data_IF_677329518955
#
_entry.id   IF_677329518955
#
_cell.length_a   1.000
_cell.length_b   1.000
_cell.length_c   1.000
_cell.angle_alpha   90.00
_cell.angle_beta   90.00
_cell.angle_gamma   90.00
#
_symmetry.space_group_name_H-M   'P 1'
#
loop_
_entity.id
_entity.type
_entity.pdbx_description
1 polymer ?
#
# COMPACT_ATOMS: atom_id res chain seq x y z
N UNK A 1 27.56 -15.53 -17.63
CA UNK A 1 26.52 -13.92 -17.73
C UNK A 1 26.42 -13.36 -18.85
N UNK A 2 24.83 -13.77 -18.48
CA UNK A 2 24.31 -13.38 -19.69
C UNK A 2 23.99 -11.87 -20.27
N UNK A 3 24.25 -11.31 -20.98
CA UNK A 3 23.90 -9.61 -21.46
C UNK A 3 22.69 -10.18 -21.14
N UNK A 4 21.58 -9.07 -20.36
CA UNK A 4 20.71 -8.50 -20.23
C UNK A 4 20.23 -7.75 -21.72
N UNK A 5 19.29 -8.06 -22.15
CA UNK A 5 18.78 -7.79 -23.11
C UNK A 5 18.33 -6.08 -22.59
N UNK A 6 18.67 -5.13 -23.21
CA UNK A 6 18.66 -3.74 -22.56
C UNK A 6 17.19 -3.19 -23.64
N UNK A 7 16.21 -3.38 -22.75
CA UNK A 7 14.86 -3.03 -23.34
C UNK A 7 14.50 -1.41 -23.44
N UNK A 8 13.52 -0.96 -23.88
CA UNK A 8 13.64 0.42 -24.21
C UNK A 8 13.24 1.19 -22.62
N UNK A 9 12.78 0.72 -21.92
CA UNK A 9 12.60 1.22 -20.25
C UNK A 9 14.47 1.17 -19.58
N UNK A 10 15.37 0.67 -19.86
CA UNK A 10 16.18 0.81 -19.47
C UNK A 10 17.29 2.04 -19.86
N UNK A 11 16.87 2.62 -20.97
CA UNK A 11 17.41 4.01 -21.60
C UNK A 11 16.57 5.01 -20.85
N UNK A 12 15.76 5.02 -19.90
CA UNK A 12 14.68 6.17 -19.38
C UNK A 12 15.53 6.28 -17.72
N UNK A 13 15.91 5.38 -17.38
CA UNK A 13 16.73 5.23 -16.27
C UNK A 13 18.24 4.70 -16.46
N UNK A 14 19.22 5.50 -17.45
CA UNK A 14 20.59 4.88 -17.86
C UNK A 14 21.48 4.76 -16.05
N UNK A 15 21.23 5.57 -14.79
CA UNK A 15 22.08 5.21 -13.89
C UNK A 15 21.44 4.01 -13.31
N UNK A 16 20.49 3.37 -13.48
CA UNK A 16 19.44 2.29 -12.61
C UNK A 16 19.44 1.41 -14.00
N UNK A 17 20.45 0.19 -14.34
CA UNK A 17 19.78 -0.83 -15.27
C UNK A 17 19.01 -2.10 -14.61
N UNK A 18 18.71 -1.81 -13.14
CA UNK A 18 17.99 -2.88 -12.73
C UNK A 18 16.51 -2.72 -11.88
N UNK A 19 16.17 -1.25 -12.77
CA UNK A 19 14.74 -0.82 -12.37
C UNK A 19 13.76 -1.35 -12.58
N UNK A 20 14.21 -2.33 -13.92
CA UNK A 20 12.88 -3.05 -14.52
C UNK A 20 12.71 -4.43 -13.99
N UNK A 21 13.57 -5.18 -13.74
CA UNK A 21 14.00 -6.42 -12.95
C UNK A 21 13.18 -5.52 -11.65
N UNK A 22 13.58 -5.00 -10.73
CA UNK A 22 12.59 -4.22 -10.15
C UNK A 22 11.13 -4.34 -9.80
N UNK A 23 10.95 -3.44 -11.13
CA UNK A 23 9.58 -3.15 -11.39
C UNK A 23 8.95 -4.83 -11.20
N UNK A 24 9.54 -5.84 -12.27
CA UNK A 24 8.71 -6.92 -12.34
C UNK A 24 9.02 -7.40 -11.20
N UNK A 25 9.73 -7.57 -9.94
CA UNK A 25 9.73 -7.95 -8.89
C UNK A 25 8.75 -7.65 -7.72
N UNK A 26 8.74 -5.97 -7.98
CA UNK A 26 7.58 -5.40 -7.00
C UNK A 26 6.00 -5.66 -7.32
N UNK A 27 6.17 -5.95 -8.90
CA UNK A 27 4.93 -6.61 -9.44
C UNK A 27 4.57 -8.22 -8.66
N UNK A 28 5.48 -8.81 -9.07
CA UNK A 28 5.61 -10.03 -7.93
C UNK A 28 5.55 -10.13 -6.85
N UNK A 29 5.91 -9.32 -6.22
CA UNK A 29 5.36 -9.38 -4.68
C UNK A 29 4.04 -8.81 -4.31
N UNK A 30 3.75 -7.74 -4.87
CA UNK A 30 2.34 -7.14 -5.02
C UNK A 30 1.88 -8.38 -5.01
N UNK A 31 1.36 -9.09 -6.36
CA UNK A 31 0.65 -10.11 -6.57
C UNK A 31 1.11 -11.17 -5.22
N UNK A 32 2.17 -11.40 -4.48
CA UNK A 32 2.03 -12.58 -3.55
C UNK A 32 1.41 -12.27 -2.55
N UNK A 33 1.29 -10.56 -2.08
CA UNK A 33 0.87 -10.29 -1.14
C UNK A 33 -0.62 -10.55 -1.02
N UNK A 34 -1.44 -9.62 -2.43
CA UNK A 34 -2.56 -10.08 -2.46
C UNK A 34 -2.66 -11.45 -2.41
N UNK A 35 -2.36 -12.13 -3.08
CA UNK A 35 -2.64 -13.94 -2.67
C UNK A 35 -2.67 -14.07 -1.11
N UNK A 36 -1.92 -13.42 -0.53
CA UNK A 36 -1.77 -14.12 0.80
C UNK A 36 -3.30 -12.98 1.69
N UNK A 37 -3.64 -12.44 1.45
CA UNK A 37 -4.68 -11.26 1.50
C UNK A 37 -6.07 -12.28 1.54
N UNK A 38 -6.05 -12.73 -0.25
CA UNK A 38 -7.29 -13.35 -0.22
C UNK A 38 -7.17 -14.80 0.59
N UNK A 39 -5.88 -15.91 0.98
CA UNK A 39 -6.07 -16.61 1.75
C UNK A 39 -6.22 -16.69 2.94
N UNK A 40 -5.77 -15.05 3.81
CA UNK A 40 -6.46 -14.65 4.90
C UNK A 40 -7.84 -14.52 4.98
N UNK A 41 -8.32 -14.17 4.34
CA UNK A 41 -9.35 -13.67 3.97
C UNK A 41 -10.53 -14.74 3.74
N UNK A 42 -10.41 -16.19 3.34
CA UNK A 42 -11.01 -17.07 3.27
C UNK A 42 -10.99 -17.80 4.37
N UNK A 43 -9.45 -17.90 4.96
CA UNK A 43 -9.27 -18.62 5.78
C UNK A 43 -10.21 -18.00 7.87
N UNK A 44 -10.34 -16.51 7.45
CA UNK A 44 -11.28 -15.69 8.52
C UNK A 44 -12.65 -16.12 8.33
N UNK A 45 -12.94 -16.37 7.20
CA UNK A 45 -14.26 -16.96 6.78
C UNK A 45 -14.82 -18.13 7.32
N UNK A 46 -13.46 -18.96 7.32
CA UNK A 46 -13.90 -20.29 7.49
C UNK A 46 -13.98 -20.64 8.56
N UNK A 47 -13.28 -19.84 9.95
CA UNK A 47 -12.71 -20.16 11.38
C UNK A 47 -14.38 -18.68 11.96
N UNK A 48 -14.48 -17.99 11.37
CA UNK A 48 -16.10 -17.67 11.43
C UNK A 48 -17.51 -18.23 11.19
N UNK A 49 -17.24 -19.57 10.38
CA UNK A 49 -18.22 -20.59 10.42
C UNK A 49 -18.46 -21.45 11.13
N UNK A 50 -16.82 -21.44 11.55
CA UNK A 50 -17.21 -22.71 12.54
C UNK A 50 -17.12 -21.88 13.83
N UNK A 51 -16.87 -20.97 14.35
CA UNK A 51 -17.16 -20.18 15.31
C UNK A 51 -18.42 -19.98 15.84
N UNK A 52 -19.30 -19.64 14.70
CA UNK A 52 -20.48 -18.88 15.55
C UNK A 52 -21.02 -19.79 15.84
N UNK A 53 -21.59 -21.02 15.14
CA UNK A 53 -22.27 -22.59 16.17
C UNK A 53 -21.53 -22.26 17.16
N UNK A 54 -20.49 -22.62 17.77
CA UNK A 54 -19.48 -22.77 19.03
C UNK A 54 -20.46 -21.27 20.34
N UNK A 55 -19.82 -20.50 19.29
CA UNK A 55 -19.83 -19.04 19.91
C UNK A 55 -21.50 -19.03 20.22
N UNK A 56 -22.75 -19.41 19.20
CA UNK A 56 -23.99 -19.18 19.97
C UNK A 56 -24.22 -20.54 20.78
N UNK A 57 -23.94 -21.66 20.86
CA UNK A 57 -24.42 -22.56 22.11
C UNK A 57 -23.30 -22.22 23.70
N UNK A 58 -22.46 -21.31 23.37
CA UNK A 58 -21.79 -20.78 24.82
C UNK A 58 -22.57 -19.99 25.26
N UNK A 59 -22.82 -18.94 24.21
CA UNK A 59 -24.47 -17.40 24.46
C UNK A 59 -25.12 -18.17 25.57
N UNK A 60 -25.81 -18.95 24.70
CA UNK A 60 -26.89 -20.00 25.26
C UNK A 60 -26.84 -20.61 26.81
N UNK A 61 -25.44 -21.10 26.77
CA UNK A 61 -25.16 -21.61 27.78
C UNK A 61 -25.22 -20.79 29.20
N UNK A 62 -24.54 -19.73 28.72
CA UNK A 62 -24.68 -18.74 29.81
C UNK A 62 -25.67 -17.71 30.14
N UNK A 63 -27.01 -18.21 29.14
CA UNK A 63 -28.46 -17.32 29.50
C UNK A 63 -28.24 -15.84 28.86
N UNK A 64 -27.59 -15.78 27.96
CA UNK A 64 -27.56 -15.02 26.79
C UNK A 64 -27.81 -15.17 25.14
N UNK A 65 -29.39 -14.34 25.08
CA UNK A 65 -29.87 -14.62 23.89
C UNK A 65 -29.62 -13.64 22.68
N UNK A 66 -28.86 -12.88 23.00
CA UNK A 66 -28.56 -11.44 22.07
C UNK A 66 -27.13 -10.87 22.31
N UNK A 67 -26.41 -10.31 21.68
CA UNK A 67 -24.93 -9.69 21.88
C UNK A 67 -25.15 -8.60 22.67
N UNK A 68 -26.12 -8.04 22.52
CA UNK A 68 -26.48 -7.22 23.60
C UNK A 68 -26.32 -6.79 24.54
N UNK A 69 -27.56 -8.43 25.15
CA UNK A 69 -27.17 -8.65 26.70
C UNK A 69 -25.91 -9.17 27.69
N UNK A 70 -25.37 -9.38 26.45
CA UNK A 70 -23.65 -9.90 26.68
C UNK A 70 -23.33 -8.66 27.28
N UNK A 71 -23.19 -7.94 26.34
CA UNK A 71 -22.77 -6.23 26.48
C UNK A 71 -23.12 -5.81 27.65
N UNK A 72 -24.01 -5.88 27.84
CA UNK A 72 -24.80 -5.18 29.34
C UNK A 72 -24.41 -5.41 30.51
N UNK A 73 -24.33 -6.74 30.50
CA UNK A 73 -23.31 -7.83 31.50
C UNK A 73 -21.91 -8.02 31.60
N UNK A 74 -20.85 -7.48 30.70
CA UNK A 74 -20.29 -7.06 30.55
C UNK A 74 -19.64 -5.52 31.42
N UNK A 75 -20.82 -4.89 30.98
CA UNK A 75 -21.08 -3.67 31.48
C UNK A 75 -20.97 -3.38 32.71
N UNK A 76 -21.61 -4.15 33.77
CA UNK A 76 -21.65 -4.56 34.99
C UNK A 76 -20.76 -5.19 35.96
N UNK A 77 -19.91 -5.73 35.09
CA UNK A 77 -18.50 -6.68 35.78
C UNK A 77 -17.54 -6.25 35.42
N UNK A 78 -16.96 -5.43 34.61
CA UNK A 78 -15.87 -4.58 34.10
C UNK A 78 -16.07 -3.40 35.10
N UNK A 79 -14.76 -2.94 35.66
CA UNK A 79 -14.65 -1.93 35.99
C UNK A 79 -13.44 -1.35 35.76
N UNK A 80 -13.36 0.46 36.08
CA UNK A 80 -11.79 1.20 36.14
C UNK A 80 -11.60 1.19 34.60
N UNK A 81 -10.24 0.58 34.34
CA UNK A 81 -9.46 0.87 33.45
C UNK A 81 -10.13 -0.06 32.17
N UNK A 82 -10.06 -1.09 32.32
CA UNK A 82 -10.63 -2.32 31.82
C UNK A 82 -11.82 -2.09 31.04
N UNK A 83 -12.97 -1.68 32.23
CA UNK A 83 -14.45 -1.44 31.33
C UNK A 83 -14.31 0.07 30.18
N UNK A 84 -13.26 1.20 30.54
CA UNK A 84 -13.17 2.20 29.86
C UNK A 84 -12.38 1.51 28.43
N UNK A 85 -11.41 1.07 28.33
CA UNK A 85 -10.90 -0.41 27.47
C UNK A 85 -11.72 -1.10 26.65
N UNK A 86 -12.52 -1.71 27.20
CA UNK A 86 -13.74 -2.19 26.17
C UNK A 86 -15.04 -1.54 25.50
N UNK A 87 -15.04 -0.35 26.16
CA UNK A 87 -15.78 0.60 25.32
C UNK A 87 -15.28 1.49 24.74
N UNK A 88 -14.15 1.99 24.55
CA UNK A 88 -12.99 2.45 23.12
C UNK A 88 -12.84 1.06 22.11
N UNK A 89 -13.04 -0.09 22.67
CA UNK A 89 -12.75 -1.10 21.72
C UNK A 89 -14.22 -1.24 20.86
N UNK A 90 -15.45 -1.69 21.85
CA UNK A 90 -16.38 -1.58 21.41
C UNK A 90 -16.99 -0.35 20.18
N UNK A 91 -16.49 0.63 20.35
CA UNK A 91 -16.58 1.65 19.48
C UNK A 91 -15.78 1.84 18.27
N UNK A 92 -14.45 1.24 18.45
CA UNK A 92 -14.01 1.22 17.31
C UNK A 92 -13.77 0.27 16.48
N UNK A 93 -14.52 -0.98 17.09
CA UNK A 93 -14.87 -2.04 16.27
C UNK A 93 -16.03 -1.90 15.20
N UNK A 94 -15.99 -2.32 13.83
CA UNK A 94 -17.29 -2.33 13.03
C UNK A 94 -18.18 -3.54 13.16
N UNK A 95 -18.88 -2.82 13.89
CA UNK A 95 -19.97 -4.64 14.03
C UNK A 95 -20.70 -4.63 12.82
N UNK A 96 -20.72 -4.30 11.69
CA UNK A 96 -20.85 -4.75 10.57
C UNK A 96 -20.11 -5.88 9.91
N UNK A 97 -18.81 -5.97 10.50
CA UNK A 97 -17.82 -7.01 10.15
C UNK A 97 -17.97 -8.15 11.03
N UNK A 98 -18.96 -9.56 10.75
CA UNK A 98 -19.43 -10.21 11.54
C UNK A 98 -18.16 -10.83 12.40
N UNK A 99 -16.89 -11.16 11.45
CA UNK A 99 -15.51 -11.75 12.23
C UNK A 99 -15.52 -10.81 13.78
N UNK A 100 -14.96 -10.15 13.52
CA UNK A 100 -14.98 -8.81 14.29
C UNK A 100 -15.98 -8.62 15.45
N UNK A 101 -16.84 -8.54 15.55
CA UNK A 101 -18.31 -8.97 16.04
C UNK A 101 -18.51 -9.98 17.05
N UNK A 102 -18.03 -11.61 16.23
CA UNK A 102 -18.04 -12.61 16.79
C UNK A 102 -16.68 -12.68 18.02
N UNK A 103 -15.40 -12.07 17.57
CA UNK A 103 -14.31 -11.88 18.42
C UNK A 103 -14.62 -10.85 19.71
N UNK A 104 -15.09 -9.97 19.68
CA UNK A 104 -15.90 -9.00 20.42
C UNK A 104 -16.78 -9.67 21.44
N UNK A 105 -17.92 -10.43 21.21
CA UNK A 105 -18.72 -11.34 21.92
C UNK A 105 -17.51 -12.19 22.66
N UNK A 106 -16.96 -12.92 22.04
CA UNK A 106 -15.63 -14.11 22.70
C UNK A 106 -14.70 -13.38 23.83
N UNK A 107 -14.52 -12.07 23.57
CA UNK A 107 -13.67 -11.51 24.38
C UNK A 107 -15.28 -10.96 26.03
N UNK A 108 -16.20 -10.95 25.37
CA UNK A 108 -17.03 -10.08 26.16
C UNK A 108 -16.95 -11.62 27.11
N UNK A 109 -17.52 -12.67 26.53
CA UNK A 109 -17.95 -14.21 27.67
C UNK A 109 -16.78 -14.50 28.57
N UNK A 110 -15.73 -14.35 27.99
CA UNK A 110 -14.07 -14.10 28.98
C UNK A 110 -14.42 -13.37 29.84
N UNK A 111 -14.71 -11.91 29.43
CA UNK A 111 -14.89 -10.80 30.72
C UNK A 111 -15.95 -10.92 31.69
N UNK A 112 -16.77 -11.64 31.29
CA UNK A 112 -17.87 -11.73 32.05
C UNK A 112 -17.61 -13.29 33.03
N UNK A 113 -16.61 -13.89 32.80
CA UNK A 113 -16.52 -15.21 33.09
C UNK A 113 -15.43 -14.85 34.24
N UNK A 114 -14.18 -14.19 34.20
CA UNK A 114 -13.47 -13.96 34.93
C UNK A 114 -13.18 -12.77 35.40
N UNK A 115 -13.85 -11.62 34.98
CA UNK A 115 -14.23 -10.30 35.53
C UNK A 115 -12.48 -9.82 34.89
N UNK A 116 -12.05 -10.25 34.09
CA UNK A 116 -10.96 -9.53 33.20
C UNK A 116 -10.69 -9.47 31.66
N UNK A 117 -11.05 -8.43 31.64
CA UNK A 117 -11.14 -8.14 29.92
C UNK A 117 -9.82 -8.38 29.46
N UNK A 118 -9.70 -9.29 28.06
CA UNK A 118 -8.25 -9.65 27.49
C UNK A 118 -8.39 -8.41 26.60
N UNK A 119 -6.71 -7.78 26.77
CA UNK A 119 -6.50 -6.74 26.71
C UNK A 119 -7.09 -6.07 25.33
N UNK A 120 -6.53 -4.53 24.92
CA UNK A 120 -7.32 -4.42 23.79
C UNK A 120 -6.61 -4.85 22.75
N UNK A 121 -5.53 -5.31 22.85
CA UNK A 121 -4.55 -5.98 21.72
C UNK A 121 -4.98 -6.90 20.89
N UNK A 122 -5.19 -7.98 21.59
CA UNK A 122 -6.13 -9.14 21.41
C UNK A 122 -7.26 -9.17 20.60
N UNK A 123 -7.94 -7.97 21.23
CA UNK A 123 -9.62 -7.71 20.30
C UNK A 123 -9.04 -6.93 18.76
N UNK A 124 -8.16 -6.13 18.77
CA UNK A 124 -7.47 -4.95 17.85
C UNK A 124 -7.03 -5.56 17.06
N UNK A 125 -6.49 -7.01 17.17
CA UNK A 125 -5.72 -7.83 16.28
C UNK A 125 -5.82 -8.24 15.20
N UNK A 126 -7.29 -8.93 16.04
CA UNK A 126 -8.28 -9.67 15.64
C UNK A 126 -9.57 -8.87 14.16
N UNK A 127 -9.77 -7.70 14.58
CA UNK A 127 -9.97 -6.70 14.07
C UNK A 127 -9.18 -6.22 12.96
N UNK A 128 -8.01 -5.55 12.94
CA UNK A 128 -7.04 -5.80 12.45
C UNK A 128 -7.15 -5.98 10.64
N UNK A 129 -7.77 -5.45 9.60
CA UNK A 129 -7.94 -6.49 8.97
C UNK A 129 -7.33 -7.45 8.00
N UNK A 130 -7.48 -8.03 6.98
CA UNK A 130 -6.89 -9.39 6.46
C UNK A 130 -5.59 -8.62 5.77
N UNK A 131 -5.28 -7.11 5.53
CA UNK A 131 -3.97 -6.77 5.43
C UNK A 131 -3.08 -7.00 6.67
N UNK A 132 -3.34 -6.40 7.77
CA UNK A 132 -2.67 -7.04 9.02
C UNK A 132 -2.59 -7.94 9.08
N UNK A 133 -2.99 -8.96 9.12
CA UNK A 133 -2.87 -10.55 9.19
C UNK A 133 -1.48 -11.15 8.03
N UNK A 134 -1.62 -10.47 6.89
CA UNK A 134 -0.62 -10.56 5.56
C UNK A 134 0.69 -9.85 6.28
N UNK A 135 0.66 -8.64 6.76
CA UNK A 135 1.74 -7.95 7.32
C UNK A 135 2.57 -9.49 7.94
N UNK A 136 1.79 -9.89 8.98
CA UNK A 136 2.40 -11.01 10.11
C UNK A 136 2.97 -12.27 8.99
N UNK A 137 2.03 -12.66 7.96
CA UNK A 137 2.69 -13.61 7.52
C UNK A 137 4.20 -13.61 6.48
N UNK A 138 4.91 -12.76 6.74
CA UNK A 138 5.83 -12.73 6.47
C UNK A 138 6.97 -13.48 7.46
N UNK A 139 6.85 -13.88 8.16
CA UNK A 139 7.62 -15.19 8.73
C UNK A 139 7.03 -16.52 9.31
N UNK A 140 5.85 -16.81 8.70
CA UNK A 140 5.35 -18.58 8.86
C UNK A 140 3.91 -18.27 8.29
N UNK A 141 3.64 -17.51 7.51
CA UNK A 141 2.40 -17.63 6.99
C UNK A 141 1.12 -17.13 8.09
N UNK A 142 -0.23 -16.61 7.40
CA UNK A 142 -1.28 -15.83 7.56
C UNK A 142 -1.94 -17.10 8.31
N UNK A 143 -1.92 -18.26 7.86
CA UNK A 143 -1.78 -19.81 8.39
C UNK A 143 -2.13 -19.75 10.17
N UNK A 144 -0.72 -19.44 10.37
CA UNK A 144 0.06 -19.86 11.64
C UNK A 144 -0.91 -19.07 12.59
N UNK A 145 -1.30 -17.76 12.57
CA UNK A 145 -1.78 -16.86 13.44
C UNK A 145 -3.02 -17.05 13.55
N UNK A 146 -3.92 -17.37 12.55
CA UNK A 146 -5.76 -17.97 12.93
C UNK A 146 -5.67 -19.34 13.28
N UNK A 147 -4.63 -20.15 12.93
CA UNK A 147 -5.01 -21.39 13.77
C UNK A 147 -4.55 -21.40 14.94
N UNK A 148 -3.35 -20.65 15.57
CA UNK A 148 -3.34 -20.17 16.53
C UNK A 148 -4.37 -19.81 17.75
N UNK A 149 -4.91 -18.90 17.27
CA UNK A 149 -6.17 -17.67 17.19
C UNK A 149 -7.56 -19.34 17.48
N UNK A 150 -7.73 -19.80 16.85
CA UNK A 150 -8.39 -20.85 16.92
C UNK A 150 -8.26 -22.11 17.67
N UNK A 151 -6.82 -22.11 17.48
CA UNK A 151 -6.51 -23.49 19.05
C UNK A 151 -6.67 -22.80 20.26
N UNK A 152 -6.27 -21.44 20.66
CA UNK A 152 -6.48 -21.00 21.98
C UNK A 152 -8.02 -20.93 21.93
N UNK A 153 -9.10 -20.31 20.84
CA UNK A 153 -10.42 -20.52 21.43
C UNK A 153 -10.95 -21.92 21.58
N UNK A 154 -10.32 -22.92 20.74
CA UNK A 154 -11.23 -24.24 20.82
C UNK A 154 -10.80 -24.56 22.35
N UNK A 155 -9.24 -24.66 22.76
CA UNK A 155 -8.91 -24.93 23.42
C UNK A 155 -9.55 -24.24 25.04
N UNK A 156 -10.16 -23.16 25.04
CA UNK A 156 -10.44 -22.58 26.02
C UNK A 156 -12.55 -22.87 26.04
N UNK A 157 -12.75 -23.38 25.27
CA UNK A 157 -14.37 -23.63 24.87
C UNK A 157 -14.40 -25.44 26.10
N UNK A 158 -13.61 -26.34 24.56
CA UNK A 158 -13.52 -27.01 25.08
C UNK A 158 -12.72 -27.73 26.64
N UNK A 159 -12.07 -27.44 27.11
CA UNK A 159 -11.00 -27.60 28.10
C UNK A 159 -11.65 -26.80 29.39
N UNK A 160 -12.41 -27.53 30.34
CA UNK A 160 -12.86 -27.02 31.55
C UNK A 160 -12.29 -26.52 32.55
N UNK A 161 -10.58 -27.10 32.78
CA UNK A 161 -9.39 -27.01 33.16
C UNK A 161 -8.74 -25.57 33.42
N UNK A 162 -8.78 -25.68 31.78
CA UNK A 162 -8.22 -24.08 31.09
C UNK A 162 -8.93 -23.11 31.43
N UNK A 163 -10.10 -23.07 31.18
CA UNK A 163 -11.66 -22.12 31.21
C UNK A 163 -11.81 -21.56 32.61
N UNK A 164 -11.38 -22.44 34.02
CA UNK A 164 -11.28 -22.05 35.31
C UNK A 164 -10.26 -21.54 35.69
N UNK A 165 -8.95 -21.84 35.02
CA UNK A 165 -7.83 -21.25 35.43
C UNK A 165 -7.19 -20.00 34.60
N UNK A 166 -7.34 -18.88 35.33
CA UNK A 166 -7.38 -17.37 34.69
C UNK A 166 -6.09 -16.98 34.48
N UNK A 167 -5.15 -17.71 35.42
CA UNK A 167 -3.76 -17.43 35.28
C UNK A 167 -2.83 -18.09 34.21
N UNK A 168 -3.49 -19.41 33.78
CA UNK A 168 -2.85 -20.18 32.60
C UNK A 168 -3.74 -19.45 31.16
N UNK A 169 -4.60 -19.19 31.57
CA UNK A 169 -5.47 -18.34 30.11
C UNK A 169 -4.44 -16.78 30.05
N UNK A 170 -4.49 -15.93 31.10
CA UNK A 170 -3.89 -14.57 30.82
C UNK A 170 -2.40 -14.38 30.53
N UNK A 171 -2.04 -15.93 30.95
CA UNK A 171 -0.14 -16.42 30.54
C UNK A 171 -0.34 -16.86 29.13
N UNK A 172 -1.40 -17.25 28.20
CA UNK A 172 -1.25 -17.93 26.87
C UNK A 172 -1.62 -16.50 26.21
N UNK A 173 -2.22 -16.22 26.04
CA UNK A 173 -3.05 -15.21 25.82
C UNK A 173 -1.93 -14.26 25.20
N UNK A 174 -1.65 -13.47 26.41
CA UNK A 174 -0.77 -12.20 26.90
C UNK A 174 0.87 -12.77 25.69
N UNK A 175 1.00 -13.74 26.55
CA UNK A 175 2.48 -13.88 26.24
C UNK A 175 2.92 -14.01 24.38
N UNK A 176 1.84 -15.33 24.09
CA UNK A 176 1.87 -15.53 22.61
C UNK A 176 1.67 -14.58 21.60
N UNK A 177 0.38 -13.90 21.90
CA UNK A 177 -0.09 -13.01 21.34
C UNK A 177 0.52 -11.71 21.59
N UNK A 178 1.14 -11.33 22.61
CA UNK A 178 2.37 -10.05 22.20
C UNK A 178 3.36 -10.32 21.93
N UNK A 179 4.07 -11.56 21.57
CA UNK A 179 4.84 -11.87 21.18
C UNK A 179 4.67 -11.33 19.03
N UNK A 180 3.65 -12.93 19.03
CA UNK A 180 2.87 -12.35 17.86
C UNK A 180 2.20 -10.86 17.28
N UNK A 181 2.22 -10.38 17.75
CA UNK A 181 1.42 -8.63 18.25
C UNK A 181 2.69 -7.98 17.49
N UNK A 182 4.14 -7.98 18.54
CA UNK A 182 5.09 -7.53 18.34
C UNK A 182 5.85 -7.75 16.84
N UNK A 183 5.35 -8.45 16.36
CA UNK A 183 5.87 -8.49 14.88
C UNK A 183 5.48 -7.68 13.68
N UNK A 184 4.25 -7.24 14.20
CA UNK A 184 3.55 -6.27 13.39
C UNK A 184 3.99 -4.66 13.52
N UNK A 185 4.37 -4.33 14.72
CA UNK A 185 5.14 -3.66 14.83
C UNK A 185 6.36 -2.97 13.80
N UNK A 186 6.33 -1.89 13.43
CA UNK A 186 6.98 -0.79 12.68
C UNK A 186 8.43 -1.46 12.50
N UNK A 187 8.95 -1.68 14.02
CA UNK A 187 10.74 -2.04 13.70
C UNK A 187 10.85 -3.27 13.29
N UNK A 188 9.99 -4.25 13.41
CA UNK A 188 9.67 -5.61 13.05
C UNK A 188 9.67 -5.26 11.43
N UNK A 189 8.45 -5.06 10.93
CA UNK A 189 8.32 -4.88 9.86
C UNK A 189 9.70 -4.63 8.34
N UNK A 190 10.16 -3.24 9.26
CA UNK A 190 10.88 -2.83 9.09
C UNK A 190 12.56 -3.34 8.73
N UNK A 191 13.06 -4.03 10.08
CA UNK A 191 13.50 -5.18 9.61
C UNK A 191 13.78 -6.16 9.09
N UNK A 192 12.85 -6.91 9.19
CA UNK A 192 12.12 -7.98 7.64
C UNK A 192 12.31 -7.35 5.99
N UNK A 193 11.60 -6.04 6.07
CA UNK A 193 11.85 -5.14 4.58
C UNK A 193 13.23 -4.96 4.59
N UNK A 194 14.06 -4.53 5.15
CA UNK A 194 15.70 -4.46 5.02
C UNK A 194 16.10 -5.61 4.69
N UNK A 195 15.60 -6.65 5.36
CA UNK A 195 16.42 -8.34 5.45
C UNK A 195 16.02 -8.30 3.70
N UNK A 196 15.12 -8.60 3.99
CA UNK A 196 14.91 -8.83 2.31
C UNK A 196 14.92 -8.14 1.41
N UNK A 197 15.16 -6.69 1.66
CA UNK A 197 15.89 -5.75 0.49
C UNK A 197 17.45 -6.12 0.28
N UNK A 198 17.87 -6.76 1.24
CA UNK A 198 19.36 -7.21 1.32
C UNK A 198 19.64 -8.34 0.75
N UNK A 199 18.88 -9.79 0.96
CA UNK A 199 18.72 -10.83 0.32
C UNK A 199 18.42 -10.89 -1.17
N UNK A 200 17.59 -9.58 -1.69
CA UNK A 200 16.94 -9.73 -3.26
C UNK A 200 18.20 -8.38 -3.70
N UNK A 201 19.12 -7.80 -2.95
CA UNK A 201 20.00 -6.86 -3.70
C UNK A 201 18.96 -5.75 -4.19
N UNK A 202 17.76 -5.35 -3.23
CA UNK A 202 17.01 -4.45 -3.73
C UNK A 202 17.97 -2.84 -3.46
N UNK A 203 17.38 -1.93 -3.80
CA UNK A 203 17.42 -0.65 -3.33
C UNK A 203 16.31 -0.25 -2.82
N UNK A 204 16.82 -0.40 -0.86
CA UNK A 204 15.66 0.46 -0.18
C UNK A 204 16.21 2.40 -0.19
N UNK A 205 17.12 3.14 -1.12
CA UNK A 205 17.72 4.25 -0.96
C UNK A 205 17.13 5.53 -1.97
N UNK A 206 15.93 5.24 -2.51
CA UNK A 206 15.53 5.89 -3.17
C UNK A 206 14.17 6.65 -2.44
N UNK A 207 13.89 6.05 -1.27
CA UNK A 207 12.90 6.65 -0.26
C UNK A 207 13.39 6.20 0.86
N UNK A 208 14.21 7.87 1.94
CA UNK A 208 14.38 7.63 3.26
C UNK A 208 13.62 7.74 3.99
N UNK A 209 12.14 8.00 3.90
CA UNK A 209 11.43 8.26 4.63
C UNK A 209 10.55 7.29 4.78
N UNK A 210 10.63 5.66 4.06
CA UNK A 210 9.65 4.19 4.69
C UNK A 210 10.23 4.08 5.75
N UNK A 211 11.25 4.22 6.45
CA UNK A 211 11.16 3.79 8.04
C UNK A 211 10.84 4.30 8.76
N UNK A 212 10.50 5.23 8.81
CA UNK A 212 9.94 6.69 9.58
C UNK A 212 8.21 6.75 9.85
N UNK A 213 8.08 6.17 10.87
CA UNK A 213 6.42 6.59 11.43
C UNK A 213 6.17 5.93 12.89
N UNK A 214 5.01 6.07 13.34
CA UNK A 214 4.75 5.26 14.66
C UNK A 214 5.00 3.67 14.68
N UNK A 215 5.65 3.17 15.53
CA UNK A 215 5.68 1.83 16.26
C UNK A 215 4.65 1.15 16.06
N UNK A 216 3.81 1.21 16.35
CA UNK A 216 2.08 0.84 16.77
C UNK A 216 1.62 0.69 15.43
N UNK A 217 1.72 0.39 14.42
CA UNK A 217 0.91 0.33 12.86
C UNK A 217 -0.21 0.06 12.90
N UNK A 218 -0.99 -1.11 13.84
CA UNK A 218 -1.92 -1.83 13.93
C UNK A 218 -2.86 -0.76 15.19
N UNK A 219 -2.56 0.22 15.88
CA UNK A 219 -3.33 0.66 17.03
C UNK A 219 -4.58 1.74 16.36
N UNK A 220 -4.44 1.98 15.14
CA UNK A 220 -5.27 3.25 14.73
C UNK A 220 -6.41 3.10 13.58
N UNK A 221 -7.38 1.82 13.46
CA UNK A 221 -7.90 1.58 12.44
C UNK A 221 -8.22 2.65 11.84
N UNK A 222 -8.80 3.61 12.13
CA UNK A 222 -8.88 4.63 11.31
C UNK A 222 -7.83 5.53 9.70
N UNK A 223 -6.76 5.44 10.58
CA UNK A 223 -5.68 5.60 9.73
C UNK A 223 -5.49 4.41 8.80
N UNK A 224 -5.68 3.15 8.60
CA UNK A 224 -5.53 2.02 7.58
C UNK A 224 -6.54 3.05 6.45
N UNK A 225 -7.52 3.12 6.78
CA UNK A 225 -8.08 3.67 5.44
C UNK A 225 -7.94 4.82 4.55
N UNK A 226 -6.72 4.92 4.88
CA UNK A 226 -6.42 6.40 3.99
C UNK A 226 -4.70 4.97 3.68
N UNK A 227 -5.61 4.14 2.79
CA UNK A 227 -4.78 3.42 1.91
C UNK A 227 -3.66 3.68 0.78
N UNK A 228 -2.71 2.86 0.57
CA UNK A 228 -2.06 2.99 -0.97
C UNK A 228 -2.70 3.50 -1.86
N UNK A 229 -4.03 3.57 -2.34
CA UNK A 229 -4.99 3.82 -3.08
C UNK A 229 -4.93 5.40 -3.21
N UNK A 230 -5.57 6.04 -1.73
CA UNK A 230 -4.96 7.49 -1.09
C UNK A 230 -3.76 8.05 -1.34
N UNK A 231 -2.76 7.17 -1.41
CA UNK A 231 -1.38 7.64 -1.24
C UNK A 231 -0.64 7.62 -2.87
N UNK A 232 -1.25 6.31 -3.48
CA UNK A 232 -0.75 6.56 -5.31
C UNK A 232 -1.64 7.22 -6.01
N UNK A 233 -2.89 7.68 -5.35
CA UNK A 233 -3.79 9.00 -6.64
C UNK A 233 -3.40 9.68 -5.94
N UNK A 234 -3.06 10.02 -5.28
CA UNK A 234 -2.90 11.56 -4.85
C UNK A 234 -1.30 12.19 -4.70
N UNK A 235 -0.75 11.11 -4.54
CA UNK A 235 0.97 11.52 -4.29
C UNK A 235 2.04 10.71 -5.06
N UNK A 236 1.73 9.48 -5.98
CA UNK A 236 2.66 8.86 -6.69
C UNK A 236 2.42 8.83 -8.24
N UNK A 237 1.73 9.81 -8.20
CA UNK A 237 2.03 10.77 -9.46
C UNK A 237 2.74 12.15 -9.15
N UNK A 238 3.88 12.09 -9.38
CA UNK A 238 4.20 13.91 -10.18
C UNK A 238 2.78 14.36 -10.18
N UNK A 239 1.93 14.05 -10.03
CA UNK A 239 0.40 14.96 -10.43
C UNK A 239 0.81 15.92 -9.27
N UNK A 240 1.53 17.24 -9.80
CA UNK A 240 1.38 18.74 -9.69
C UNK A 240 0.07 19.19 -9.62
N UNK A 241 -0.88 18.74 -9.26
CA UNK A 241 -2.23 19.74 -8.30
C UNK A 241 -1.76 20.71 -7.86
N UNK A 242 -1.63 21.79 -9.05
CA UNK A 242 -1.21 23.51 -8.59
C UNK A 242 -2.41 23.84 -7.33
N UNK A 243 -3.69 23.16 -7.49
CA UNK A 243 -4.78 23.41 -6.43
C UNK A 243 -4.50 22.68 -5.18
N UNK A 244 -3.80 21.76 -4.98
CA UNK A 244 -3.74 21.21 -3.65
C UNK A 244 -2.39 21.35 -2.94
N UNK A 245 -1.19 21.97 -3.77
CA UNK A 245 0.00 22.57 -3.95
C UNK A 245 -0.31 23.97 -2.80
N UNK A 246 -1.27 24.86 -3.91
CA UNK A 246 -1.39 26.12 -3.53
C UNK A 246 -1.95 25.94 -2.00
N UNK A 247 -2.80 25.13 -1.50
CA UNK A 247 -3.73 25.06 -0.30
C UNK A 247 -2.30 24.30 0.28
N UNK A 248 -1.96 23.22 0.27
CA UNK A 248 -0.63 23.21 0.99
C UNK A 248 0.72 24.33 1.45
N UNK A 249 0.82 25.42 0.53
CA UNK A 249 1.44 26.48 1.01
C UNK A 249 1.23 27.82 2.02
N UNK A 250 -0.46 27.76 1.27
CA UNK A 250 -1.25 28.90 2.18
C UNK A 250 -1.70 28.34 3.84
N UNK A 251 -1.16 26.87 3.84
CA UNK A 251 -1.35 26.69 5.36
C UNK A 251 -0.52 26.32 6.58
N UNK A 252 0.88 26.09 5.66
CA UNK A 252 1.82 25.57 5.93
C UNK A 252 3.28 26.91 6.50
N UNK A 253 3.24 28.29 6.05
CA UNK A 253 4.20 29.51 5.99
C UNK A 253 5.58 28.85 5.26
N UNK A 254 5.84 29.81 4.79
CA UNK A 254 6.96 29.72 4.11
C UNK A 254 8.46 28.45 4.25
N UNK A 255 8.26 27.31 3.80
CA UNK A 255 9.05 26.35 3.34
C UNK A 255 10.09 27.09 1.96
N UNK A 256 10.76 27.87 2.01
CA UNK A 256 11.42 28.13 0.70
C UNK A 256 12.63 26.84 0.49
N UNK A 257 12.87 25.55 0.59
CA UNK A 257 13.93 24.96 0.96
C UNK A 257 13.87 23.46 0.02
N UNK A 258 12.96 22.83 -0.38
CA UNK A 258 12.12 21.19 -0.08
C UNK A 258 11.93 21.30 -1.42
N UNK A 259 11.58 21.99 -2.93
CA UNK A 259 11.05 21.26 -4.04
C UNK A 259 12.46 21.68 -4.81
N UNK A 260 12.46 19.78 -4.93
CA UNK A 260 13.94 19.68 -5.78
C UNK A 260 13.36 19.51 -7.52
N UNK A 261 13.54 20.54 -8.02
CA UNK A 261 12.52 20.29 -9.71
C UNK A 261 12.41 19.07 -10.43
N UNK A 262 11.04 18.59 -10.84
CA UNK A 262 11.28 17.32 -11.30
C UNK A 262 12.24 17.17 -12.41
N UNK A 263 12.98 15.87 -12.29
CA UNK A 263 13.81 15.55 -13.46
C UNK A 263 13.40 15.67 -15.23
N UNK A 264 14.00 16.14 -16.04
CA UNK A 264 13.46 16.65 -17.22
C UNK A 264 14.51 15.92 -18.09
N UNK A 265 13.87 15.04 -19.41
CA UNK A 265 14.53 14.90 -20.54
C UNK A 265 14.29 15.44 -21.55
N UNK A 266 15.40 15.62 -22.41
CA UNK A 266 15.34 16.33 -24.25
C UNK A 266 14.92 15.23 -25.15
N UNK A 267 14.21 15.22 -25.71
CA UNK A 267 14.44 13.75 -27.11
C UNK A 267 14.00 15.23 -27.96
N UNK A 268 14.74 15.13 -28.90
CA UNK A 268 14.64 15.22 -30.26
C UNK A 268 13.77 13.54 -31.11
N UNK A 269 12.64 13.99 -31.73
CA UNK A 269 11.97 12.93 -33.00
C UNK A 269 12.40 13.68 -34.14
N UNK A 270 12.69 12.45 -34.89
CA UNK A 270 12.49 12.81 -36.08
C UNK A 270 11.60 11.68 -37.20
N UNK A 271 10.29 12.19 -37.72
CA UNK A 271 9.28 11.20 -38.89
C UNK A 271 9.03 11.71 -39.53
N UNK A 272 8.65 10.86 -41.15
CA UNK A 272 8.79 11.30 -42.11
C UNK A 272 7.79 12.48 -42.48
N UNK A 273 6.85 12.77 -41.87
CA UNK A 273 6.27 13.90 -42.11
C UNK A 273 6.49 15.31 -40.94
N UNK A 274 7.67 15.07 -40.24
CA UNK A 274 7.83 16.15 -38.58
C UNK A 274 8.92 15.58 -38.14
N UNK A 275 9.78 16.87 -37.87
CA UNK A 275 10.73 16.76 -36.98
C UNK A 275 10.41 17.64 -35.60
N UNK A 276 11.42 17.26 -34.80
CA UNK A 276 11.40 18.70 -33.34
C UNK A 276 11.65 17.97 -32.08
N UNK A 277 11.96 19.01 -31.16
CA UNK A 277 12.31 18.34 -29.95
C UNK A 277 11.31 18.27 -28.65
N UNK A 278 11.01 17.90 -27.81
CA UNK A 278 10.22 17.72 -26.71
C UNK A 278 11.10 17.82 -25.34
N UNK A 279 11.04 18.19 -24.53
CA UNK A 279 11.38 18.59 -23.04
C UNK A 279 10.28 17.63 -22.06
N UNK A 280 10.40 16.97 -21.60
CA UNK A 280 9.54 15.90 -21.20
C UNK A 280 9.65 15.71 -19.51
N UNK A 281 8.73 15.76 -18.75
CA UNK A 281 8.68 15.72 -17.19
C UNK A 281 8.41 13.65 -17.22
N UNK A 282 8.72 13.18 -17.03
CA UNK A 282 7.98 11.61 -17.03
C UNK A 282 6.56 11.32 -16.32
N UNK A 283 5.84 11.00 -16.85
CA UNK A 283 4.70 10.30 -15.32
C UNK A 283 4.59 9.22 -15.01
N UNK A 284 4.44 8.30 -16.09
CA UNK A 284 4.70 6.60 -16.45
C UNK A 284 5.14 5.89 -17.49
N UNK A 285 5.16 4.89 -17.26
CA UNK A 285 5.60 3.95 -18.50
C UNK A 285 5.26 2.17 -17.95
N UNK A 286 4.82 1.72 -19.18
CA UNK A 286 4.40 0.28 -19.38
C UNK A 286 5.48 -0.61 -20.24
N UNK A 287 4.75 -1.99 -20.69
CA UNK A 287 5.97 -2.59 -21.26
C UNK A 287 5.97 -2.24 -22.80
N UNK A 288 4.90 -1.25 -23.44
CA UNK A 288 4.53 -0.80 -24.66
C UNK A 288 4.59 0.58 -24.73
N UNK A 289 4.25 1.26 -23.81
CA UNK A 289 4.29 2.74 -24.24
C UNK A 289 4.54 3.61 -22.95
N UNK A 290 4.89 4.92 -22.94
CA UNK A 290 5.54 5.97 -22.33
C UNK A 290 4.52 7.05 -22.18
N UNK A 291 3.93 7.72 -20.88
CA UNK A 291 3.60 9.35 -20.43
C UNK A 291 4.63 10.30 -20.03
N UNK A 292 4.27 11.35 -20.90
CA UNK A 292 5.12 12.46 -20.18
C UNK A 292 4.31 13.54 -20.45
N UNK A 293 4.60 14.76 -19.76
CA UNK A 293 4.32 16.18 -19.61
C UNK A 293 5.39 17.00 -20.33
N UNK A 294 5.11 17.52 -21.80
CA UNK A 294 5.82 18.51 -22.60
C UNK A 294 5.74 20.05 -21.48
N UNK A 295 7.06 20.44 -21.23
CA UNK A 295 7.08 21.73 -20.67
C UNK A 295 6.46 22.82 -21.50
N UNK A 296 5.31 22.74 -22.14
CA UNK A 296 5.21 23.83 -23.24
C UNK A 296 4.33 25.28 -22.67
N UNK A 297 4.87 26.50 -22.07
CA UNK A 297 4.82 27.94 -21.77
C UNK A 297 3.79 27.89 -21.07
N UNK A 298 4.23 28.51 -19.79
CA UNK A 298 3.07 29.33 -19.02
C UNK A 298 2.25 30.90 -19.83
N UNK A 299 1.24 30.42 -20.46
CA UNK A 299 0.73 31.44 -21.25
C UNK A 299 0.14 32.19 -20.07
N UNK A 300 0.69 33.39 -19.69
CA UNK A 300 0.22 34.77 -18.59
C UNK A 300 -1.16 35.06 -20.02
N UNK A 301 -2.49 34.81 -19.69
CA UNK A 301 -3.10 35.10 -20.06
C UNK A 301 -3.70 36.89 -18.88
N UNK A 302 -3.44 37.72 -19.23
CA UNK A 302 -3.78 39.44 -19.25
C UNK A 302 -5.08 39.80 -19.50
N UNK A 303 -6.27 39.28 -19.06
CA UNK A 303 -7.19 39.90 -18.91
C UNK A 303 -7.25 41.14 -18.32
N UNK A 304 -7.45 42.34 -19.52
CA UNK A 304 -7.24 43.56 -18.86
C UNK A 304 -8.39 44.02 -17.45
N UNK A 305 -8.43 44.52 -16.99
CA UNK A 305 -9.09 45.24 -15.84
C UNK A 305 -9.64 44.73 -14.44
N UNK A 306 -8.88 45.15 -13.63
CA UNK A 306 -8.32 45.31 -12.09
C UNK A 306 -8.13 43.49 -11.29
N UNK A 307 -6.89 44.64 -10.34
CA UNK A 307 -6.27 43.53 -9.16
C UNK A 307 -6.99 42.71 -8.48
N UNK A 308 -7.13 41.45 -8.73
CA UNK A 308 -7.26 40.38 -7.90
C UNK A 308 -7.28 39.11 -8.35
N UNK A 309 -6.49 38.27 -7.87
CA UNK A 309 -5.55 37.26 -8.39
C UNK A 309 -5.29 36.47 -10.00
N UNK A 310 -4.05 36.61 -10.29
CA UNK A 310 -3.77 35.87 -11.49
C UNK A 310 -3.68 34.27 -11.42
N UNK A 311 -4.13 33.70 -11.60
CA UNK A 311 -4.42 32.30 -11.58
C UNK A 311 -3.23 32.02 -12.72
N UNK A 312 -1.93 31.45 -12.31
CA UNK A 312 -1.23 30.81 -13.69
C UNK A 312 -1.86 29.12 -14.01
N UNK A 313 -2.45 29.33 -15.07
CA UNK A 313 -3.15 28.00 -15.40
C UNK A 313 -1.73 27.14 -16.41
N UNK A 314 -1.10 25.90 -15.87
CA UNK A 314 0.12 25.67 -16.38
C UNK A 314 -1.23 24.37 -17.48
N UNK A 315 -1.07 24.55 -18.80
CA UNK A 315 -1.74 23.71 -19.70
C UNK A 315 -0.35 22.90 -20.24
N UNK A 316 -0.11 21.71 -19.72
CA UNK A 316 1.09 20.96 -20.11
C UNK A 316 0.13 20.18 -21.23
N UNK A 317 1.07 19.66 -22.65
CA UNK A 317 0.48 19.21 -23.08
C UNK A 317 0.99 17.38 -22.90
N UNK A 318 -0.17 16.57 -22.54
CA UNK A 318 0.38 15.28 -22.11
C UNK A 318 0.64 14.59 -23.37
N UNK A 319 1.74 13.82 -23.11
CA UNK A 319 2.29 12.79 -24.74
C UNK A 319 1.79 11.61 -24.14
N UNK A 320 1.40 10.55 -25.20
CA UNK A 320 2.05 8.96 -25.14
C UNK A 320 3.08 8.65 -26.09
N UNK A 321 3.72 7.94 -26.14
CA UNK A 321 4.38 7.23 -26.67
C UNK A 321 4.71 5.59 -27.04
N UNK A 322 3.76 5.39 -27.94
CA UNK A 322 3.69 3.85 -28.30
C UNK A 322 4.80 3.03 -29.29
N UNK A 323 4.69 1.94 -28.99
CA UNK A 323 6.20 1.40 -29.89
C UNK A 323 5.25 1.19 -31.07
N UNK A 324 5.85 0.88 -32.58
CA UNK A 324 5.07 0.91 -33.60
C UNK A 324 6.05 -0.84 -34.22
N UNK A 325 7.06 -0.42 -34.38
CA UNK A 325 8.21 -1.79 -35.00
C UNK A 325 9.47 -1.66 -34.46
N UNK A 326 10.13 -2.61 -34.72
CA UNK A 326 12.00 -2.91 -34.35
C UNK A 326 11.97 -2.78 -36.24
N UNK A 327 12.94 -1.75 -36.49
CA UNK A 327 13.73 -2.03 -37.92
C UNK A 327 14.08 -3.39 -38.33
N UNK A 328 14.01 -4.49 -38.90
CA UNK A 328 14.20 -5.82 -39.28
C UNK A 328 13.45 -6.77 -38.77
N UNK A 329 13.11 -7.27 -38.99
CA UNK A 329 12.30 -8.97 -38.79
C UNK A 329 13.37 -9.66 -39.09
N UNK A 330 14.06 -9.55 -39.71
CA UNK A 330 15.16 -10.58 -40.37
C UNK A 330 16.62 -10.34 -39.82
N UNK A 331 16.98 -9.97 -38.70
CA UNK A 331 18.33 -10.24 -38.26
C UNK A 331 18.44 -10.91 -37.04
N UNK A 332 19.21 -12.18 -37.13
CA UNK A 332 19.69 -12.52 -35.61
C UNK A 332 20.06 -12.05 -35.06
N UNK A 333 19.59 -11.80 -33.19
CA UNK A 333 19.75 -11.01 -32.21
C UNK A 333 20.90 -11.60 -31.79
N UNK A 334 22.19 -11.30 -32.41
CA UNK A 334 23.66 -11.98 -32.10
C UNK A 334 23.67 -10.70 -30.99
N UNK A 335 24.05 -10.69 -29.78
CA UNK A 335 24.33 -9.72 -28.83
C UNK A 335 25.01 -8.79 -28.81
N UNK A 336 24.88 -7.86 -29.80
CA UNK A 336 24.82 -5.95 -29.49
C UNK A 336 23.66 -5.81 -28.62
N UNK A 337 23.73 -4.62 -27.72
CA UNK A 337 22.79 -4.08 -27.55
C UNK A 337 22.07 -3.42 -28.29
N UNK A 338 20.59 -3.42 -28.47
CA UNK A 338 19.93 -2.69 -29.41
C UNK A 338 19.60 -1.72 -29.27
N UNK A 339 20.57 -0.49 -30.01
CA UNK A 339 20.34 0.71 -30.18
C UNK A 339 19.09 1.58 -29.96
N UNK A 340 18.72 2.48 -29.13
CA UNK A 340 17.26 2.97 -29.43
C UNK A 340 16.77 3.66 -30.63
N UNK A 341 18.22 3.84 -31.65
CA UNK A 341 18.02 4.18 -33.35
C UNK A 341 17.54 3.16 -34.50
N UNK A 342 17.24 2.55 -33.55
CA UNK A 342 16.44 1.08 -34.63
C UNK A 342 15.09 1.06 -34.28
N UNK A 343 14.51 1.67 -33.25
CA UNK A 343 12.99 1.54 -33.20
C UNK A 343 11.93 2.92 -33.48
N UNK A 344 10.88 2.50 -34.18
CA UNK A 344 9.89 3.99 -34.43
C UNK A 344 8.96 3.75 -33.62
N UNK A 345 8.38 4.93 -33.03
CA UNK A 345 7.45 5.27 -31.95
C UNK A 345 5.75 6.05 -32.88
N UNK A 346 4.97 5.92 -32.38
CA UNK A 346 4.22 6.95 -32.58
C UNK A 346 4.19 7.56 -31.45
N UNK A 347 4.15 9.53 -31.17
CA UNK A 347 3.95 9.87 -30.54
C UNK A 347 2.39 10.29 -30.50
N UNK A 348 1.66 10.48 -29.50
CA UNK A 348 -0.09 11.23 -29.60
C UNK A 348 0.13 12.24 -28.15
N UNK A 349 -0.12 13.54 -28.97
CA UNK A 349 -0.37 14.42 -28.37
C UNK A 349 -2.02 14.05 -27.85
N UNK A 350 -2.11 14.21 -26.36
CA UNK A 350 -3.78 13.13 -25.94
C UNK A 350 -4.50 14.38 -26.11
N UNK A 351 -4.10 15.35 -26.05
CA UNK A 351 -5.09 16.91 -25.89
C UNK A 351 -5.01 17.60 -27.68
N UNK A 352 -4.24 17.80 -28.08
CA UNK A 352 -4.17 17.90 -29.35
C UNK A 352 -5.02 17.03 -30.67
N UNK A 353 -4.74 15.69 -29.92
CA UNK A 353 -4.74 14.64 -31.00
C UNK A 353 -4.21 14.24 -31.98
N UNK A 354 -2.95 15.46 -31.93
CA UNK A 354 -1.99 14.81 -32.89
C UNK A 354 -1.41 13.87 -32.53
N UNK A 355 -1.18 12.75 -33.71
CA UNK A 355 -0.08 11.51 -33.87
C UNK A 355 0.91 11.89 -35.02
N UNK A 356 1.89 11.45 -34.41
CA UNK A 356 2.94 11.38 -35.10
C UNK A 356 3.94 9.98 -35.24
N UNK A 357 3.54 9.24 -36.39
CA UNK A 357 3.64 7.93 -36.76
C UNK A 357 5.49 8.07 -37.22
N UNK A 358 5.95 6.73 -37.14
CA UNK A 358 7.36 6.66 -37.30
C UNK A 358 8.35 7.51 -37.30
N UNK A 359 8.21 7.76 -35.73
CA UNK A 359 9.34 8.72 -34.82
C UNK A 359 10.64 8.04 -34.69
N UNK A 360 11.67 8.24 -35.02
CA UNK A 360 12.76 8.18 -34.55
C UNK A 360 13.21 9.09 -33.36
N UNK A 361 13.18 8.40 -32.10
CA UNK A 361 13.65 8.71 -31.28
C UNK A 361 15.09 9.11 -30.44
N UNK A 362 16.04 10.15 -30.25
CA UNK A 362 17.16 10.35 -29.73
C UNK A 362 17.31 11.12 -28.65
N UNK A 363 17.77 10.61 -27.27
CA UNK A 363 17.78 12.00 -26.02
C UNK A 363 18.88 12.53 -26.44
N UNK A 364 18.20 13.91 -25.85
CA UNK A 364 19.67 14.90 -26.09
C UNK A 364 20.40 15.31 -24.99
N UNK A 365 19.48 15.45 -23.86
CA UNK A 365 20.08 15.46 -22.27
C UNK A 365 19.29 14.95 -21.29
N UNK A 366 19.62 14.89 -19.82
CA UNK A 366 18.84 14.49 -18.85
C UNK A 366 19.06 15.45 -17.89
N UNK A 367 18.43 16.23 -17.34
CA UNK A 367 18.60 17.29 -16.04
C UNK A 367 18.40 16.62 -14.87
N UNK A 368 19.17 16.53 -14.02
CA UNK A 368 19.07 15.75 -12.73
C UNK A 368 19.93 17.36 -11.82
N UNK A 369 18.43 18.06 -11.56
CA UNK A 369 19.75 19.07 -10.45
C UNK A 369 19.63 18.55 -9.07
#
# INVERSE_FOLDING_TARGET
MAASSNEIGDIFYPNNPRRRGRVAQLRGDINFDCEQFYLAKELRQDLLRELKPKLGNLLKKYGYHTPEELEDEVKKILKGVDLEEYKKISKEVNRKDEFTAAMLQVAGVIAVKTGIFLSSEVVLCSVASGAALTAFGIINGVPGILDNLASLFELWLDDPDISGNDKIMNRKMRVEFAKDYSKSKRSHVVKYLVERDMERHAWTKEDPNWRSGREDILSNPAEFSLSSQYFFTNKAGYYIDDVAMSRQVSELGEIEDLVESPATVTINYTSPQKSGTLELMFLTSDETSLQALDQDVCIFSFSGGFILGSAVSFQNNKWLFTYESALDENRDLGSEDPKLLKYTFILVNLRTHEFIEGCKITVVSHSTD
#
